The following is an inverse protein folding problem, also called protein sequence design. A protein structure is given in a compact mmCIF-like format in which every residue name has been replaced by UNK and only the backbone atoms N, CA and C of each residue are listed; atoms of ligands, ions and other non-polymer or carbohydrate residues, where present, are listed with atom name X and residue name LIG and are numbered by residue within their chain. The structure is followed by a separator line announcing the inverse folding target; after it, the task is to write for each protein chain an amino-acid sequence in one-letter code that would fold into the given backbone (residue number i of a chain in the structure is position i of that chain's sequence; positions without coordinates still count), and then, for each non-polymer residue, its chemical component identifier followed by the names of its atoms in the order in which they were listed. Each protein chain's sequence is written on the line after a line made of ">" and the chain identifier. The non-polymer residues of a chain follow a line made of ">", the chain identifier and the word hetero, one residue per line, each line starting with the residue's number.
data_IF_310850889202
#
_entry.id   IF_310850889202
#
_cell.length_a   1.000
_cell.length_b   1.000
_cell.length_c   1.000
_cell.angle_alpha   90.00
_cell.angle_beta   90.00
_cell.angle_gamma   90.00
#
_symmetry.space_group_name_H-M   'P 1'
#
loop_
_entity.id
_entity.type
_entity.pdbx_description
1 polymer ?
#
# COMPACT_ATOMS: atom_id res chain seq x y z
N UNK A 1 -11.22 20.35 13.50
CA UNK A 1 -12.23 19.46 13.71
C UNK A 1 -12.81 19.35 14.89
N UNK A 2 -12.24 19.36 16.51
CA UNK A 2 -12.91 19.18 17.78
C UNK A 2 -13.68 20.64 18.26
N UNK A 3 -13.40 21.65 17.69
CA UNK A 3 -14.19 23.24 17.80
C UNK A 3 -15.12 23.26 17.00
N UNK A 4 -15.65 22.65 15.96
CA UNK A 4 -16.56 22.53 15.21
C UNK A 4 -17.29 21.68 16.25
N UNK A 5 -17.72 20.46 16.53
CA UNK A 5 -18.12 20.16 17.33
C UNK A 5 -18.62 20.20 18.76
N UNK A 6 -17.52 21.02 19.31
CA UNK A 6 -17.75 21.50 20.58
C UNK A 6 -18.53 22.79 20.91
N UNK A 7 -18.71 23.66 19.60
CA UNK A 7 -19.47 24.83 19.11
C UNK A 7 -20.98 24.79 19.19
N UNK A 8 -21.13 23.73 17.97
CA UNK A 8 -21.93 23.16 18.10
C UNK A 8 -23.10 22.62 18.96
N UNK A 9 -22.17 21.53 19.86
CA UNK A 9 -23.14 21.01 20.92
C UNK A 9 -23.07 21.97 22.38
N UNK A 10 -22.46 22.22 22.71
CA UNK A 10 -21.84 23.04 24.16
C UNK A 10 -22.36 24.47 23.75
N UNK A 11 -22.59 24.96 22.50
CA UNK A 11 -22.78 26.47 22.45
C UNK A 11 -21.49 27.71 22.79
N UNK A 12 -20.30 27.04 22.85
CA UNK A 12 -18.72 27.14 23.71
C UNK A 12 -18.53 28.73 22.62
N UNK A 13 -18.23 29.75 23.49
CA UNK A 13 -17.44 30.52 22.66
C UNK A 13 -15.63 29.79 22.34
N UNK A 14 -15.66 29.82 21.12
CA UNK A 14 -14.33 28.78 20.49
C UNK A 14 -13.17 30.41 19.88
N UNK A 15 -13.43 31.67 20.54
CA UNK A 15 -12.83 32.71 19.64
C UNK A 15 -12.34 32.88 18.48
N UNK A 16 -10.99 32.95 17.99
CA UNK A 16 -10.84 32.64 16.88
C UNK A 16 -10.01 30.86 16.31
N UNK A 17 -10.48 30.29 16.96
CA UNK A 17 -10.37 28.86 16.48
C UNK A 17 -11.14 28.36 15.13
N UNK A 18 -10.50 27.69 14.30
CA UNK A 18 -10.72 27.13 13.11
C UNK A 18 -12.39 26.52 13.03
N UNK A 19 -13.09 26.68 12.35
CA UNK A 19 -14.72 26.62 12.59
C UNK A 19 -15.29 26.13 10.98
N UNK A 20 -15.38 25.05 11.02
CA UNK A 20 -16.35 24.16 9.77
C UNK A 20 -17.66 24.63 9.63
N UNK A 21 -17.74 25.57 8.64
CA UNK A 21 -19.25 26.40 8.87
C UNK A 21 -20.10 24.92 7.96
N UNK A 22 -19.55 24.52 7.27
CA UNK A 22 -20.42 23.42 5.96
C UNK A 22 -20.66 21.78 6.82
N UNK A 23 -19.30 21.76 7.22
CA UNK A 23 -19.23 20.35 8.51
C UNK A 23 -19.64 20.54 9.89
N UNK A 24 -20.39 21.58 10.55
CA UNK A 24 -21.50 22.02 11.48
C UNK A 24 -22.37 21.44 11.55
N UNK A 25 -23.10 21.40 9.87
CA UNK A 25 -24.62 21.26 10.00
C UNK A 25 -24.81 19.57 9.98
N UNK A 26 -23.87 19.20 9.71
CA UNK A 26 -23.24 17.42 10.17
C UNK A 26 -23.52 16.48 11.43
N UNK A 27 -23.28 17.87 12.24
CA UNK A 27 -22.27 17.51 13.84
C UNK A 27 -23.79 16.73 14.27
N UNK A 28 -25.25 17.34 14.86
CA UNK A 28 -26.02 16.83 14.77
C UNK A 28 -26.40 15.29 14.93
N UNK A 29 -26.75 15.07 13.85
CA UNK A 29 -27.04 14.13 13.34
C UNK A 29 -25.98 12.78 13.19
N UNK A 30 -24.26 13.27 13.25
CA UNK A 30 -22.95 12.77 13.49
C UNK A 30 -23.35 12.04 15.20
N UNK A 31 -23.53 12.75 16.03
CA UNK A 31 -24.02 12.62 17.60
C UNK A 31 -24.95 12.03 17.87
N UNK A 32 -26.40 12.23 17.04
CA UNK A 32 -27.39 11.43 17.36
C UNK A 32 -27.16 9.87 17.20
N UNK A 33 -26.45 9.35 16.02
CA UNK A 33 -25.80 8.47 15.25
C UNK A 33 -25.10 7.25 16.12
N UNK A 34 -24.28 8.26 16.85
CA UNK A 34 -23.35 7.62 17.56
C UNK A 34 -23.83 7.39 18.86
N UNK A 35 -24.67 8.07 19.62
CA UNK A 35 -26.04 7.62 20.38
C UNK A 35 -26.30 6.30 20.47
N UNK A 36 -27.32 6.35 19.12
CA UNK A 36 -27.92 5.21 18.38
C UNK A 36 -26.99 4.24 18.39
N UNK A 37 -25.53 3.91 18.21
CA UNK A 37 -24.92 2.68 18.27
C UNK A 37 -24.39 2.59 19.73
N UNK A 38 -24.28 3.31 20.35
CA UNK A 38 -23.76 3.15 21.81
C UNK A 38 -22.12 3.45 21.37
N UNK A 39 -22.14 3.93 20.63
CA UNK A 39 -20.07 5.22 20.41
C UNK A 39 -20.56 6.16 21.08
N UNK A 40 -19.64 5.95 21.86
CA UNK A 40 -18.66 6.90 22.94
C UNK A 40 -17.98 8.15 22.09
N UNK A 41 -18.31 9.30 21.62
CA UNK A 41 -17.46 10.32 21.64
C UNK A 41 -17.39 11.50 22.41
N UNK A 42 -15.47 10.81 22.92
CA UNK A 42 -14.62 11.90 23.57
C UNK A 42 -14.03 13.33 22.83
N UNK A 43 -14.56 14.56 23.83
CA UNK A 43 -13.97 15.76 23.09
C UNK A 43 -13.79 16.40 23.87
N UNK A 44 -12.31 17.54 23.64
CA UNK A 44 -11.70 17.96 24.84
C UNK A 44 -12.61 18.93 25.57
N UNK A 45 -12.41 19.07 26.87
CA UNK A 45 -12.91 20.35 28.09
C UNK A 45 -11.75 21.04 28.02
N UNK A 46 -10.39 20.82 27.95
CA UNK A 46 -9.44 21.89 28.09
C UNK A 46 -8.59 21.89 27.01
N UNK A 47 -8.09 23.21 26.65
CA UNK A 47 -7.24 23.67 25.42
C UNK A 47 -6.13 24.59 26.38
N UNK A 48 -5.42 24.65 25.05
CA UNK A 48 -4.08 25.50 24.99
C UNK A 48 -3.97 26.43 23.84
N UNK A 49 -4.06 27.69 24.11
CA UNK A 49 -4.62 28.43 23.11
C UNK A 49 -3.57 29.86 23.07
N UNK A 50 -3.27 30.37 21.52
CA UNK A 50 -2.57 31.34 21.50
C UNK A 50 -3.26 32.88 21.00
N UNK A 51 -2.87 33.90 20.97
CA UNK A 51 -3.47 34.99 20.27
C UNK A 51 -3.40 34.99 19.05
N UNK A 52 -2.30 34.56 18.59
CA UNK A 52 -2.21 34.43 16.78
C UNK A 52 -1.83 32.37 16.71
N UNK A 53 -1.56 32.30 15.64
CA UNK A 53 -1.34 31.48 15.02
C UNK A 53 0.26 31.36 15.10
N UNK A 54 0.89 30.63 16.14
CA UNK A 54 2.34 30.82 16.23
C UNK A 54 3.08 30.76 17.93
N UNK A 55 3.74 30.70 18.26
CA UNK A 55 4.77 30.28 19.78
C UNK A 55 4.72 31.94 19.95
N UNK A 56 5.03 33.02 18.84
CA UNK A 56 5.20 34.33 19.72
C UNK A 56 4.11 35.04 19.94
N UNK A 57 2.91 34.64 19.94
CA UNK A 57 1.28 35.18 20.84
C UNK A 57 1.60 34.90 22.11
N UNK A 58 0.67 35.70 22.72
CA UNK A 58 0.11 35.50 24.31
C UNK A 58 -0.36 33.76 24.51
N UNK A 59 0.04 33.14 25.19
CA UNK A 59 -0.49 31.76 25.67
C UNK A 59 -0.88 31.93 26.52
N UNK A 60 -2.38 31.14 26.40
CA UNK A 60 -2.89 31.06 28.05
C UNK A 60 -3.80 29.83 27.64
N UNK A 61 -4.55 28.99 28.68
CA UNK A 61 -5.38 27.97 28.89
C UNK A 61 -6.51 28.26 28.95
N UNK A 62 -7.44 28.00 28.42
CA UNK A 62 -8.99 27.92 28.26
C UNK A 62 -9.85 27.13 28.55
N UNK A 63 -10.98 26.67 29.17
CA UNK A 63 -11.49 25.24 29.60
C UNK A 63 -13.30 25.34 28.69
N UNK A 64 -13.43 24.38 28.64
CA UNK A 64 -15.47 24.69 27.72
C UNK A 64 -16.28 25.70 28.69
N UNK A 65 -16.00 25.35 30.03
CA UNK A 65 -16.69 25.98 30.89
C UNK A 65 -16.51 27.78 30.73
N UNK A 66 -15.13 28.46 30.57
CA UNK A 66 -14.63 29.60 30.32
C UNK A 66 -15.10 29.80 29.14
N UNK A 67 -15.11 28.70 27.76
CA UNK A 67 -14.77 29.02 26.59
C UNK A 67 -13.56 29.55 26.22
N UNK A 68 -13.24 29.96 24.65
CA UNK A 68 -12.00 30.25 24.23
C UNK A 68 -12.36 32.18 24.22
N UNK A 69 -11.62 32.70 25.03
CA UNK A 69 -11.72 34.12 24.48
C UNK A 69 -11.64 35.00 23.10
N UNK A 70 -12.08 35.84 23.00
CA UNK A 70 -12.01 36.68 22.06
C UNK A 70 -10.60 36.80 21.54
N UNK A 71 -10.13 37.04 20.69
CA UNK A 71 -8.82 36.96 20.14
C UNK A 71 -8.08 35.92 20.02
N UNK A 72 -8.29 35.07 20.93
CA UNK A 72 -7.53 33.71 21.08
C UNK A 72 -7.85 32.44 19.98
N UNK A 73 -7.22 31.82 20.15
CA UNK A 73 -7.28 30.57 19.31
C UNK A 73 -6.94 29.08 19.94
N UNK A 74 -7.76 27.83 19.98
CA UNK A 74 -6.86 26.68 20.68
C UNK A 74 -6.11 26.24 19.60
N UNK A 75 -4.98 26.12 20.13
CA UNK A 75 -4.03 24.89 18.77
C UNK A 75 -3.69 23.59 19.51
N UNK A 76 -3.73 23.20 20.36
CA UNK A 76 -3.53 22.09 21.28
C UNK A 76 -4.76 21.68 22.18
N UNK A 77 -4.48 20.19 22.97
CA UNK A 77 -5.58 19.92 23.77
C UNK A 77 -4.96 19.82 25.33
N UNK A 78 -5.59 20.21 26.25
CA UNK A 78 -5.25 20.74 27.90
C UNK A 78 -4.80 19.42 28.71
N UNK A 79 -4.19 19.49 29.57
CA UNK A 79 -4.01 18.39 30.61
C UNK A 79 -4.95 17.82 31.21
N UNK A 80 -6.32 17.94 31.22
CA UNK A 80 -7.69 16.90 31.70
C UNK A 80 -8.16 16.49 30.56
N UNK A 81 -7.94 17.24 29.08
CA UNK A 81 -8.34 16.52 28.12
C UNK A 81 -7.17 15.32 27.41
N UNK A 82 -6.05 15.20 27.59
CA UNK A 82 -4.93 13.93 27.55
C UNK A 82 -5.33 13.41 28.64
N UNK A 83 -5.53 13.45 29.82
CA UNK A 83 -6.17 12.49 31.01
C UNK A 83 -7.40 11.77 30.27
N UNK A 84 -8.19 12.44 30.22
CA UNK A 84 -9.82 11.33 28.94
C UNK A 84 -8.78 10.64 28.28
N UNK A 85 -8.39 10.92 27.28
CA UNK A 85 -7.59 10.32 26.11
C UNK A 85 -6.51 8.99 26.77
N UNK A 86 -5.49 9.56 27.67
CA UNK A 86 -5.67 8.43 28.15
C UNK A 86 -6.28 7.06 28.52
N UNK A 87 -7.22 7.62 29.27
CA UNK A 87 -8.25 6.70 29.93
C UNK A 87 -8.99 5.48 29.07
N UNK A 88 -9.05 6.15 27.55
CA UNK A 88 -10.00 5.57 26.18
C UNK A 88 -8.60 5.00 25.70
N UNK A 89 -7.50 5.25 25.26
CA UNK A 89 -5.91 4.52 24.96
C UNK A 89 -5.83 3.32 25.61
N UNK A 90 -6.22 3.27 27.22
CA UNK A 90 -5.76 2.29 28.39
C UNK A 90 -6.99 1.24 28.17
N UNK A 91 -7.95 1.21 27.86
CA UNK A 91 -9.57 0.44 27.61
C UNK A 91 -9.33 0.02 26.43
N UNK A 92 -8.79 0.11 25.15
CA UNK A 92 -9.09 0.09 23.74
C UNK A 92 -7.81 -1.21 23.51
N UNK A 93 -8.64 -1.96 22.73
CA UNK A 93 -8.10 -3.17 22.21
C UNK A 93 -7.61 -3.16 20.81
N UNK A 94 -8.24 -1.96 19.67
CA UNK A 94 -7.46 -1.75 18.88
C UNK A 94 -7.66 -0.59 18.68
N UNK A 95 -7.05 0.25 18.33
CA UNK A 95 -6.53 1.95 18.11
C UNK A 95 -6.17 2.48 16.44
N UNK A 96 -6.96 3.17 15.79
CA UNK A 96 -6.69 3.58 14.59
C UNK A 96 -6.55 5.18 14.97
N UNK A 97 -5.40 5.95 14.81
CA UNK A 97 -4.77 7.17 14.72
C UNK A 97 -4.68 7.82 13.86
N UNK A 98 -5.41 8.90 13.21
CA UNK A 98 -5.62 9.52 12.07
C UNK A 98 -5.76 11.33 12.61
N UNK A 99 -4.95 12.14 12.12
CA UNK A 99 -4.78 13.19 13.03
C UNK A 99 -4.00 13.69 14.57
N UNK A 100 -3.44 14.62 14.35
CA UNK A 100 -2.27 14.92 15.61
C UNK A 100 -3.60 15.74 16.48
N UNK A 101 -3.03 16.02 17.57
CA UNK A 101 -4.20 16.56 18.48
C UNK A 101 -3.84 17.73 18.45
N UNK A 102 -2.90 18.45 18.20
CA UNK A 102 -2.85 20.16 18.01
C UNK A 102 -1.57 20.21 16.72
N UNK A 103 -1.24 21.78 16.87
CA UNK A 103 -0.12 22.21 16.07
C UNK A 103 1.58 21.36 16.78
N UNK A 104 1.22 19.94 16.12
CA UNK A 104 2.52 19.80 16.55
C UNK A 104 3.99 20.45 16.68
N UNK A 105 3.93 20.78 15.12
CA UNK A 105 5.67 20.93 14.85
C UNK A 105 5.58 22.37 15.56
N UNK A 106 5.22 22.54 16.55
CA UNK A 106 5.09 24.38 17.11
C UNK A 106 5.67 23.54 18.35
N UNK A 107 6.48 23.44 19.75
CA UNK A 107 7.17 23.37 20.30
C UNK A 107 5.73 23.52 21.61
N UNK A 108 5.16 24.90 21.62
CA UNK A 108 4.29 25.46 22.40
C UNK A 108 2.77 24.61 22.33
N UNK A 109 2.84 23.67 21.29
CA UNK A 109 1.61 23.04 20.42
C UNK A 109 1.48 21.71 20.50
N UNK A 110 2.70 20.36 21.41
CA UNK A 110 3.26 19.74 20.58
C UNK A 110 2.67 18.72 21.73
N UNK A 111 2.34 19.65 23.10
CA UNK A 111 2.79 18.47 24.41
C UNK A 111 1.20 16.84 23.60
N UNK A 112 0.15 17.69 23.66
CA UNK A 112 -0.99 16.79 23.52
C UNK A 112 -0.80 15.64 22.38
N UNK A 113 -0.42 16.28 21.15
CA UNK A 113 0.33 15.45 20.26
C UNK A 113 1.10 14.23 20.65
N UNK A 114 2.28 14.54 21.53
CA UNK A 114 3.44 13.70 22.01
C UNK A 114 2.57 12.83 23.30
N UNK A 115 1.82 13.11 24.16
CA UNK A 115 1.40 12.68 25.27
C UNK A 115 0.44 11.56 24.53
N UNK A 116 -0.34 11.77 23.70
CA UNK A 116 -1.25 10.89 23.13
C UNK A 116 -0.39 9.58 22.14
N UNK A 117 0.70 9.59 21.50
CA UNK A 117 1.93 9.20 20.97
C UNK A 117 2.35 8.30 21.97
N UNK A 118 2.72 8.78 22.96
CA UNK A 118 3.83 7.87 24.04
C UNK A 118 2.78 7.21 24.61
N UNK A 119 0.98 7.47 25.22
CA UNK A 119 0.46 6.12 25.02
C UNK A 119 0.03 5.43 24.77
N UNK A 120 0.12 5.80 23.06
CA UNK A 120 -0.05 4.69 22.05
C UNK A 120 0.56 3.90 22.40
N UNK A 121 2.18 3.90 22.54
CA UNK A 121 3.25 3.23 22.11
C UNK A 121 3.00 2.32 23.77
N UNK A 122 2.57 2.53 24.34
CA UNK A 122 2.41 1.81 25.89
C UNK A 122 1.29 1.15 25.40
N UNK A 123 0.54 1.39 25.04
CA UNK A 123 -0.53 0.67 24.52
C UNK A 123 -0.45 -0.48 23.77
N UNK A 124 -0.07 -0.43 22.67
CA UNK A 124 1.36 -1.14 21.89
C UNK A 124 2.22 -2.39 22.19
N UNK A 125 3.10 -1.88 23.15
CA UNK A 125 3.90 -2.32 24.33
C UNK A 125 3.16 -3.89 25.22
N UNK A 126 1.53 -3.50 25.49
CA UNK A 126 0.52 -4.19 26.10
C UNK A 126 -0.08 -4.81 25.63
N UNK A 127 0.44 -5.34 24.10
CA UNK A 127 -0.23 -6.05 22.72
C UNK A 127 -1.25 -5.44 22.35
N UNK A 128 -2.06 -4.18 22.32
CA UNK A 128 -2.93 -3.54 21.64
C UNK A 128 -2.76 -3.13 19.87
N UNK A 129 -3.85 -3.56 19.39
CA UNK A 129 -3.54 -3.51 17.77
C UNK A 129 -3.14 -1.51 17.55
N UNK A 130 -1.98 -1.28 17.20
CA UNK A 130 -2.17 0.44 16.51
C UNK A 130 -1.95 0.66 15.49
N UNK A 131 -2.93 1.30 14.76
CA UNK A 131 -2.55 1.96 12.94
C UNK A 131 -2.56 3.34 13.05
N UNK A 132 -1.40 3.41 12.89
CA UNK A 132 -1.36 5.01 12.62
C UNK A 132 -1.59 5.22 11.21
N UNK A 133 -2.40 6.58 10.82
CA UNK A 133 -3.03 6.76 9.68
C UNK A 133 -2.39 7.94 8.84
N UNK A 134 -2.31 8.63 7.88
CA UNK A 134 -2.16 10.16 7.80
C UNK A 134 -0.50 10.91 7.61
N UNK A 135 -0.70 11.72 6.40
CA UNK A 135 0.71 11.99 6.63
C UNK A 135 1.19 12.97 7.78
N UNK A 136 0.69 13.58 8.38
CA UNK A 136 0.57 14.54 9.61
C UNK A 136 1.29 13.70 10.54
N UNK A 137 0.01 12.53 10.93
CA UNK A 137 0.54 11.39 12.06
C UNK A 137 1.63 11.34 11.93
N UNK A 138 1.91 10.09 10.81
CA UNK A 138 3.06 9.72 10.16
C UNK A 138 4.69 10.70 10.41
N UNK A 139 3.80 11.44 10.60
CA UNK A 139 5.59 13.31 10.47
C UNK A 139 5.43 12.90 12.07
N UNK A 140 4.64 12.87 12.82
CA UNK A 140 4.85 13.03 14.16
C UNK A 140 5.14 11.53 14.76
N UNK A 141 4.70 10.64 14.03
CA UNK A 141 5.50 9.50 14.52
C UNK A 141 7.09 9.55 14.71
N UNK A 142 7.76 9.99 13.33
CA UNK A 142 8.96 9.69 12.80
C UNK A 142 9.62 11.28 13.69
N UNK A 143 8.66 12.33 14.08
CA UNK A 143 9.73 13.59 15.15
C UNK A 143 10.02 12.81 15.97
N UNK A 144 9.07 12.00 16.80
CA UNK A 144 9.15 11.24 18.07
C UNK A 144 10.16 10.00 17.99
N UNK A 145 10.25 9.75 17.14
CA UNK A 145 11.05 8.20 17.11
C UNK A 145 10.08 7.17 17.25
N UNK A 146 9.17 7.12 16.76
CA UNK A 146 8.07 5.65 17.41
C UNK A 146 7.58 5.28 16.45
N UNK A 147 8.02 4.96 14.81
CA UNK A 147 7.22 4.54 13.79
C UNK A 147 7.85 2.62 14.10
N UNK A 148 9.06 2.08 14.89
CA UNK A 148 9.09 0.93 15.00
C UNK A 148 8.50 0.89 16.30
N UNK A 149 7.66 1.45 16.92
CA UNK A 149 7.11 1.32 17.88
C UNK A 149 5.18 1.14 18.27
N UNK A 150 4.69 1.48 17.13
CA UNK A 150 3.38 1.03 16.89
C UNK A 150 3.28 0.21 16.12
N UNK A 151 2.21 -0.77 15.98
CA UNK A 151 1.77 -1.93 15.26
C UNK A 151 1.75 -1.89 13.21
N UNK A 152 1.50 -0.47 13.10
CA UNK A 152 1.36 0.17 11.41
C UNK A 152 1.82 1.19 11.95
N UNK A 153 2.17 1.69 10.72
CA UNK A 153 2.66 3.28 10.25
C UNK A 153 2.07 3.50 8.55
N UNK A 154 1.16 4.39 8.40
CA UNK A 154 0.73 4.54 7.30
C UNK A 154 0.53 5.77 6.68
N UNK A 155 1.36 6.31 6.07
CA UNK A 155 1.01 7.90 4.81
C UNK A 155 0.14 8.15 4.51
N UNK A 156 -0.57 7.03 3.87
CA UNK A 156 -1.82 6.97 2.98
C UNK A 156 -3.45 7.38 3.53
N UNK A 157 -2.76 8.70 3.99
CA UNK A 157 -4.02 9.42 4.83
C UNK A 157 -5.30 9.10 4.60
N UNK A 158 -5.64 10.33 3.26
CA UNK A 158 -7.40 9.57 2.32
C UNK A 158 -7.35 8.35 2.33
N UNK A 159 -6.40 7.75 1.86
CA UNK A 159 -6.43 6.06 1.24
C UNK A 159 -6.99 5.19 2.10
N UNK A 160 -6.68 5.52 3.40
CA UNK A 160 -6.45 4.52 4.44
C UNK A 160 -7.91 4.96 5.41
N UNK A 161 -8.40 6.32 4.77
CA UNK A 161 -9.78 6.55 5.58
C UNK A 161 -10.31 5.85 4.36
N UNK A 162 -10.90 6.09 3.50
CA UNK A 162 -11.56 5.52 2.31
C UNK A 162 -12.08 4.06 2.73
N UNK A 163 -10.39 3.29 2.59
CA UNK A 163 -10.36 1.86 3.06
C UNK A 163 -11.75 1.76 4.61
N UNK A 164 -11.40 2.72 5.49
CA UNK A 164 -12.22 2.43 6.66
C UNK A 164 -13.48 2.82 6.40
N UNK A 165 -13.72 3.43 5.71
CA UNK A 165 -15.01 3.88 5.61
C UNK A 165 -15.70 2.81 4.78
N UNK A 166 -15.22 1.53 3.95
CA UNK A 166 -15.70 0.63 3.91
C UNK A 166 -15.98 0.79 2.07
N UNK A 167 -14.90 1.65 1.68
CA UNK A 167 -15.50 2.05 -0.13
C UNK A 167 -14.25 1.34 -0.80
N UNK A 168 -14.83 0.97 -1.67
CA UNK A 168 -13.75 0.15 -2.96
C UNK A 168 -12.46 0.64 -3.24
N UNK A 169 -11.66 0.88 -2.69
CA UNK A 169 -10.20 1.37 -3.37
C UNK A 169 -9.77 0.91 -4.35
N UNK A 170 -9.84 1.51 -5.77
CA UNK A 170 -9.98 1.21 -7.02
C UNK A 170 -7.79 0.08 -7.17
N UNK A 171 -7.42 0.91 -6.62
CA UNK A 171 -5.85 0.32 -6.37
C UNK A 171 -5.79 -1.54 -5.47
N UNK A 172 -6.89 -1.29 -4.67
CA UNK A 172 -7.11 -2.48 -3.60
C UNK A 172 -7.80 -3.52 -4.81
N UNK A 173 -8.93 -2.93 -5.31
CA UNK A 173 -9.94 -4.03 -6.53
C UNK A 173 -9.53 -4.52 -7.04
N UNK A 174 -8.13 -3.68 -8.24
CA UNK A 174 -7.58 -4.07 -9.26
C UNK A 174 -6.39 -5.56 -8.84
N UNK A 175 -6.44 -5.71 -7.46
CA UNK A 175 -5.73 -7.27 -6.92
C UNK A 175 -6.70 -7.99 -6.30
N UNK A 176 -7.82 -7.58 -5.50
CA UNK A 176 -8.80 -8.99 -5.81
C UNK A 176 -9.49 -9.90 -6.41
N UNK A 177 -8.81 -9.99 -7.41
CA UNK A 177 -9.35 -10.97 -8.84
C UNK A 177 -8.43 -12.53 -8.27
N UNK A 178 -9.05 -12.48 -7.17
CA UNK A 178 -8.83 -14.05 -6.86
C UNK A 178 -10.08 -14.59 -7.38
N UNK A 179 -10.28 -15.19 -8.56
CA UNK A 179 -10.93 -16.01 -9.91
C UNK A 179 -11.38 -17.29 -8.92
N UNK A 180 -13.15 -17.54 -9.30
CA UNK A 180 -13.03 -19.42 -8.65
C UNK A 180 -12.38 -19.73 -9.42
N UNK A 181 -11.96 -20.74 -8.84
CA UNK A 181 -11.16 -22.40 -9.35
C UNK A 181 -11.27 -22.42 -11.27
N UNK A 182 -10.29 -21.77 -11.68
CA UNK A 182 -10.75 -21.69 -13.32
C UNK A 182 -9.68 -22.52 -13.96
N UNK A 183 -10.01 -22.66 -15.55
CA UNK A 183 -8.98 -23.88 -15.84
C UNK A 183 -7.90 -23.46 -15.78
N UNK A 184 -6.86 -24.94 -16.24
CA UNK A 184 -5.69 -24.99 -15.79
C UNK A 184 -5.07 -24.91 -16.94
N UNK A 185 -5.84 -25.20 -18.39
CA UNK A 185 -5.09 -25.21 -19.24
C UNK A 185 -5.04 -23.96 -20.34
N UNK A 186 -3.77 -23.73 -20.41
CA UNK A 186 -3.21 -22.81 -21.59
C UNK A 186 -3.92 -23.09 -23.09
N UNK A 187 -4.83 -21.68 -23.20
CA UNK A 187 -6.20 -21.74 -24.64
C UNK A 187 -5.15 -21.13 -25.69
N UNK A 188 -4.51 -19.73 -25.11
CA UNK A 188 -3.66 -18.37 -26.30
C UNK A 188 -2.96 -17.89 -24.86
N UNK A 189 -2.20 -17.56 -25.92
CA UNK A 189 -1.09 -16.36 -25.35
C UNK A 189 -0.77 -15.57 -26.32
N UNK A 190 -1.15 -14.08 -26.56
CA UNK A 190 -0.74 -13.29 -27.03
C UNK A 190 -0.32 -12.17 -26.30
N UNK A 191 1.09 -11.46 -27.08
CA UNK A 191 1.62 -9.93 -26.18
C UNK A 191 1.44 -9.15 -27.45
N UNK A 192 1.38 -7.56 -27.25
CA UNK A 192 2.11 -6.96 -27.34
C UNK A 192 2.53 -5.32 -27.30
N UNK A 193 3.31 -4.76 -27.70
CA UNK A 193 3.80 -3.41 -27.38
C UNK A 193 3.28 -2.91 -26.67
N UNK A 194 3.46 -2.28 -25.36
CA UNK A 194 2.87 -1.27 -24.73
C UNK A 194 3.76 -0.01 -24.08
N UNK A 195 3.19 1.10 -23.38
CA UNK A 195 4.33 1.97 -23.13
C UNK A 195 4.24 1.64 -21.00
N UNK A 196 5.45 1.55 -20.92
CA UNK A 196 5.60 2.04 -18.97
C UNK A 196 5.12 3.09 -18.58
N UNK A 197 4.95 3.13 -17.08
CA UNK A 197 4.63 4.77 -16.42
C UNK A 197 5.00 5.93 -17.30
N UNK A 198 6.52 5.52 -17.54
CA UNK A 198 8.48 6.39 -17.59
C UNK A 198 7.49 6.65 -19.15
N UNK A 199 6.86 6.57 -19.87
CA UNK A 199 7.09 5.91 -21.69
C UNK A 199 7.99 5.22 -22.21
N UNK A 200 8.77 4.12 -21.88
CA UNK A 200 9.17 3.53 -22.28
C UNK A 200 8.51 2.27 -23.04
N UNK A 201 8.81 1.79 -23.94
CA UNK A 201 8.17 0.50 -25.03
C UNK A 201 8.70 -0.62 -23.63
N UNK A 202 7.30 -1.51 -23.80
CA UNK A 202 7.40 -2.63 -23.32
C UNK A 202 6.45 -3.70 -23.72
N UNK A 203 7.13 -4.94 -23.15
CA UNK A 203 5.87 -6.33 -23.39
C UNK A 203 4.94 -6.68 -22.32
N UNK A 204 3.53 -6.72 -23.33
CA UNK A 204 2.70 -6.76 -22.24
C UNK A 204 1.93 -8.32 -22.93
N UNK A 205 1.47 -9.46 -22.35
CA UNK A 205 1.06 -10.67 -22.37
C UNK A 205 -0.20 -10.64 -22.37
N UNK A 206 -0.99 -11.21 -22.64
CA UNK A 206 -2.68 -11.89 -22.17
C UNK A 206 -2.33 -13.83 -22.02
N UNK A 207 -2.53 -14.37 -21.42
CA UNK A 207 -2.74 -15.58 -21.40
C UNK A 207 -4.18 -16.00 -21.32
N UNK A 208 -4.85 -16.93 -21.82
CA UNK A 208 -6.57 -17.55 -21.92
C UNK A 208 -6.11 -18.84 -20.87
N UNK A 209 -6.80 -19.21 -20.24
CA UNK A 209 -7.24 -20.34 -19.80
C UNK A 209 -8.94 -21.02 -20.30
N UNK A 210 -9.23 -21.63 -20.13
CA UNK A 210 -10.55 -22.13 -20.60
C UNK A 210 -11.53 -21.36 -19.57
N UNK A 211 -11.43 -20.27 -18.66
CA UNK A 211 -12.15 -19.84 -17.92
C UNK A 211 -12.21 -18.43 -17.83
N UNK A 212 -10.58 -17.99 -18.28
CA UNK A 212 -10.26 -16.53 -17.18
C UNK A 212 -8.89 -16.27 -18.43
N UNK A 213 -8.91 -15.13 -18.90
CA UNK A 213 -7.80 -14.27 -19.15
C UNK A 213 -6.98 -13.67 -18.50
N UNK A 214 -5.92 -13.73 -18.21
CA UNK A 214 -4.87 -13.31 -17.09
C UNK A 214 -3.54 -12.51 -17.91
N UNK A 215 -3.22 -11.19 -17.53
CA UNK A 215 -2.51 -10.26 -18.30
C UNK A 215 -1.36 -9.97 -17.15
N UNK A 216 -0.10 -9.74 -17.63
CA UNK A 216 1.03 -9.55 -17.02
C UNK A 216 2.26 -8.30 -18.41
N UNK A 217 2.27 -7.68 -17.40
CA UNK A 217 3.48 -6.66 -17.93
C UNK A 217 4.59 -6.81 -17.65
N UNK A 218 5.84 -6.55 -18.41
CA UNK A 218 7.17 -6.48 -17.41
C UNK A 218 7.75 -4.93 -17.31
N UNK A 219 7.96 -4.17 -16.58
CA UNK A 219 8.17 -2.74 -16.39
C UNK A 219 9.58 -2.83 -17.25
N UNK A 220 10.13 -1.65 -18.01
CA UNK A 220 11.74 -1.87 -18.39
C UNK A 220 12.50 -1.45 -17.39
N UNK A 221 13.42 -2.60 -17.49
CA UNK A 221 14.51 -1.77 -16.28
C UNK A 221 15.98 -2.15 -17.32
N UNK A 222 16.49 -0.94 -16.54
CA UNK A 222 17.96 -0.74 -16.68
C UNK A 222 18.94 -1.61 -15.63
N UNK A 223 18.90 -3.21 -16.02
CA UNK A 223 19.35 -3.78 -14.75
C UNK A 223 21.08 -3.71 -15.01
N UNK A 224 21.65 -2.91 -14.36
CA UNK A 224 23.51 -2.97 -14.14
C UNK A 224 24.21 -4.29 -13.16
N UNK A 225 23.47 -5.32 -13.19
CA UNK A 225 24.04 -6.68 -12.56
C UNK A 225 24.47 -7.14 -13.81
N UNK A 226 25.79 -7.48 -13.23
CA UNK A 226 26.75 -8.34 -14.09
C UNK A 226 26.05 -9.73 -14.53
N UNK A 227 25.58 -10.50 -13.42
CA UNK A 227 25.25 -11.42 -14.35
C UNK A 227 24.08 -11.59 -15.07
N UNK A 228 23.35 -10.67 -15.46
CA UNK A 228 22.93 -10.63 -16.60
C UNK A 228 23.15 -9.89 -17.73
N UNK A 229 23.90 -9.81 -17.78
CA UNK A 229 25.21 -8.89 -18.96
C UNK A 229 25.57 -10.18 -19.95
N UNK A 230 25.31 -9.82 -21.45
CA UNK A 230 26.26 -10.35 -22.61
C UNK A 230 27.85 -10.31 -22.28
N UNK A 231 28.70 -11.09 -22.30
CA UNK A 231 29.64 -11.02 -22.38
C UNK A 231 30.68 -9.77 -23.04
N UNK A 232 30.20 -9.73 -23.97
CA UNK A 232 30.97 -8.72 -25.57
C UNK A 232 30.14 -7.43 -25.79
N UNK A 233 29.31 -6.65 -25.29
CA UNK A 233 29.05 -5.34 -25.44
C UNK A 233 27.87 -5.05 -24.06
N UNK A 234 28.56 -3.63 -23.20
CA UNK A 234 28.32 -3.47 -22.08
C UNK A 234 26.47 -2.90 -22.30
N UNK A 235 25.67 -3.97 -22.48
CA UNK A 235 24.44 -3.79 -22.62
C UNK A 235 23.29 -4.62 -20.74
N UNK A 236 22.58 -3.45 -20.49
CA UNK A 236 22.05 -3.99 -19.46
C UNK A 236 21.23 -5.21 -19.57
N UNK A 237 20.50 -5.81 -18.19
CA UNK A 237 19.58 -7.13 -18.32
C UNK A 237 19.49 -7.13 -19.36
N UNK A 238 18.90 -8.21 -20.22
CA UNK A 238 18.88 -8.78 -21.39
C UNK A 238 17.62 -8.36 -22.39
N UNK A 239 17.06 -7.19 -21.92
CA UNK A 239 15.83 -6.74 -22.66
C UNK A 239 16.27 -6.93 -24.21
N UNK A 240 15.29 -7.52 -24.74
CA UNK A 240 15.21 -7.77 -26.40
C UNK A 240 14.95 -5.96 -26.88
N UNK A 241 15.49 -5.40 -27.19
CA UNK A 241 15.31 -4.19 -28.30
C UNK A 241 15.43 -4.24 -29.47
N UNK A 242 14.13 -3.83 -30.18
CA UNK A 242 14.61 -3.94 -31.82
C UNK A 242 15.44 -3.11 -32.52
N UNK A 243 16.61 -2.19 -31.74
CA UNK A 243 17.59 -1.23 -32.10
C UNK A 243 17.19 -0.38 -33.16
N UNK A 244 15.95 -0.35 -33.84
CA UNK A 244 15.68 0.47 -34.47
C UNK A 244 15.55 2.08 -34.56
N UNK A 245 16.85 3.26 -34.49
CA UNK A 245 16.59 4.52 -33.76
C UNK A 245 15.98 5.49 -34.55
N UNK A 246 15.28 4.74 -35.58
CA UNK A 246 13.67 5.97 -36.20
C UNK A 246 12.72 4.95 -35.37
N UNK A 247 12.51 4.54 -34.69
CA UNK A 247 11.16 4.06 -33.79
C UNK A 247 11.75 4.09 -32.86
N UNK A 248 10.81 4.88 -32.12
CA UNK A 248 11.11 4.58 -30.61
C UNK A 248 12.86 4.90 -29.87
N UNK A 249 13.26 5.97 -30.66
CA UNK A 249 14.97 6.06 -30.43
C UNK A 249 15.32 4.36 -30.79
N UNK A 250 15.04 3.16 -30.85
CA UNK A 250 15.80 2.16 -30.78
C UNK A 250 15.30 1.21 -29.32
N UNK A 251 14.66 1.50 -29.13
CA UNK A 251 13.75 0.66 -27.41
C UNK A 251 12.51 0.11 -27.61
N UNK A 252 12.14 0.36 -29.18
CA UNK A 252 11.14 -0.70 -29.70
C UNK A 252 11.46 -2.21 -29.12
N UNK A 253 10.38 -3.15 -29.00
CA UNK A 253 10.37 -4.18 -28.94
C UNK A 253 9.65 -5.71 -29.44
N UNK A 254 9.34 -4.89 -30.65
CA UNK A 254 8.56 -5.82 -31.46
C UNK A 254 9.52 -7.08 -32.47
N UNK A 255 10.44 -7.42 -31.69
CA UNK A 255 11.17 -8.45 -31.65
C UNK A 255 10.66 -9.48 -30.42
N UNK A 256 10.36 -8.87 -29.55
CA UNK A 256 10.16 -9.95 -28.14
C UNK A 256 8.99 -10.20 -28.32
N UNK A 257 8.23 -9.10 -29.11
CA UNK A 257 6.47 -9.43 -29.07
C UNK A 257 6.37 -10.81 -30.08
N UNK A 258 7.01 -10.55 -31.43
CA UNK A 258 6.98 -11.82 -32.00
C UNK A 258 7.49 -12.83 -31.68
N UNK A 259 8.65 -13.08 -30.70
CA UNK A 259 9.23 -14.28 -30.03
C UNK A 259 7.88 -14.43 -29.69
N UNK A 260 7.27 -13.85 -28.14
CA UNK A 260 6.32 -14.44 -27.41
C UNK A 260 5.53 -15.01 -28.77
N UNK A 261 4.85 -14.26 -29.83
CA UNK A 261 3.26 -14.66 -30.12
C UNK A 261 3.99 -16.09 -31.18
N UNK A 262 4.89 -16.40 -31.73
CA UNK A 262 5.57 -17.12 -33.06
C UNK A 262 6.14 -18.29 -32.30
N UNK A 263 6.84 -18.07 -31.13
CA UNK A 263 7.77 -19.20 -30.85
C UNK A 263 7.49 -19.43 -29.42
N UNK A 264 7.28 -18.53 -28.75
CA UNK A 264 6.91 -19.12 -26.87
C UNK A 264 5.32 -19.76 -27.52
N UNK A 265 4.36 -19.03 -27.47
CA UNK A 265 2.76 -19.15 -27.75
C UNK A 265 2.78 -20.52 -27.93
N UNK A 266 3.25 -21.29 -29.28
CA UNK A 266 2.89 -22.53 -30.08
C UNK A 266 3.18 -23.30 -28.48
N UNK A 267 4.55 -23.40 -28.03
CA UNK A 267 4.94 -24.45 -27.29
C UNK A 267 4.41 -24.66 -26.18
N UNK A 268 3.98 -23.86 -25.22
CA UNK A 268 3.26 -23.50 -24.35
C UNK A 268 1.34 -23.61 -24.38
N UNK A 269 0.47 -23.67 -25.35
CA UNK A 269 -0.47 -23.99 -25.58
C UNK A 269 -0.84 -25.63 -24.99
N UNK A 270 -1.41 -25.77 -24.30
CA UNK A 270 -2.12 -27.10 -23.73
C UNK A 270 -1.53 -27.25 -23.09
N UNK A 271 -0.40 -26.99 -22.17
CA UNK A 271 0.10 -27.08 -20.43
C UNK A 271 -0.61 -26.44 -19.86
N UNK A 272 -0.32 -27.01 -18.52
CA UNK A 272 -1.20 -27.16 -17.29
C UNK A 272 -0.13 -25.30 -16.27
N UNK A 273 -1.21 -24.30 -16.19
CA UNK A 273 -0.67 -23.03 -15.49
C UNK A 273 -0.06 -23.20 -13.99
N UNK A 274 -0.17 -24.28 -13.53
CA UNK A 274 -0.12 -24.66 -12.16
C UNK A 274 1.50 -25.43 -12.11
N UNK A 275 1.96 -25.99 -13.13
CA UNK A 275 3.30 -26.23 -13.58
C UNK A 275 4.07 -25.28 -14.12
N UNK A 276 4.32 -24.66 -13.08
CA UNK A 276 5.08 -22.77 -13.26
C UNK A 276 6.68 -23.73 -13.98
N UNK A 277 7.26 -24.16 -12.88
CA UNK A 277 8.52 -24.34 -13.33
C UNK A 277 8.57 -25.01 -14.29
N UNK A 278 8.06 -25.89 -14.79
CA UNK A 278 8.11 -27.01 -16.45
C UNK A 278 8.02 -25.58 -17.51
N UNK A 279 6.56 -25.11 -17.70
CA UNK A 279 6.72 -23.92 -18.37
C UNK A 279 7.65 -22.96 -18.07
N UNK A 280 8.51 -22.29 -17.16
CA UNK A 280 9.81 -21.92 -17.09
C UNK A 280 10.94 -22.55 -17.70
N UNK A 281 10.95 -23.59 -17.61
CA UNK A 281 12.22 -24.59 -18.54
C UNK A 281 12.17 -24.67 -19.27
N UNK A 282 10.60 -25.22 -20.50
CA UNK A 282 10.53 -25.04 -21.38
C UNK A 282 10.61 -23.60 -22.14
N UNK A 283 10.31 -22.34 -21.59
CA UNK A 283 10.97 -20.87 -22.32
C UNK A 283 12.68 -21.03 -22.12
N UNK A 284 13.08 -20.96 -21.08
CA UNK A 284 14.25 -20.81 -20.66
C UNK A 284 15.29 -21.92 -21.51
N UNK A 285 15.01 -23.10 -21.30
CA UNK A 285 16.37 -24.28 -21.86
C UNK A 285 16.08 -24.80 -22.45
N UNK A 286 14.73 -25.13 -23.43
CA UNK A 286 14.33 -25.61 -24.43
C UNK A 286 14.20 -24.63 -25.85
N UNK A 287 13.75 -23.22 -25.59
CA UNK A 287 13.24 -22.60 -26.62
C UNK A 287 14.51 -21.24 -26.56
N UNK A 288 14.87 -20.80 -25.44
CA UNK A 288 15.82 -19.77 -25.48
C UNK A 288 17.26 -20.77 -25.52
N UNK A 289 18.08 -21.16 -24.90
CA UNK A 289 18.66 -22.08 -24.82
C UNK A 289 20.02 -21.45 -24.19
N UNK A 290 20.12 -20.06 -24.48
CA UNK A 290 21.27 -19.22 -23.86
C UNK A 290 22.19 -19.20 -22.71
N UNK A 291 23.10 -19.48 -22.50
CA UNK A 291 23.88 -19.48 -21.52
C UNK A 291 24.89 -18.19 -21.83
N UNK A 292 25.69 -17.92 -20.22
CA UNK A 292 26.58 -17.09 -19.97
C UNK A 292 27.69 -17.87 -18.76
N UNK A 293 28.43 -17.41 -18.30
CA UNK A 293 29.40 -17.64 -16.88
C UNK A 293 28.62 -17.81 -15.47
N UNK A 294 27.24 -17.17 -15.20
CA UNK A 294 26.25 -17.12 -14.47
C UNK A 294 25.23 -18.11 -14.27
N UNK A 295 25.21 -18.28 -15.77
CA UNK A 295 23.87 -19.36 -15.86
C UNK A 295 23.54 -19.31 -17.34
N UNK A 296 21.85 -18.85 -17.06
CA UNK A 296 20.63 -19.07 -17.89
C UNK A 296 20.57 -17.79 -18.58
N UNK A 297 20.82 -17.21 -19.50
CA UNK A 297 21.01 -16.07 -19.76
C UNK A 297 19.77 -15.26 -20.56
N UNK A 298 18.83 -16.31 -21.38
CA UNK A 298 17.61 -15.41 -21.82
C UNK A 298 17.94 -14.65 -22.94
N UNK A 299 19.36 -14.61 -23.60
CA UNK A 299 19.41 -13.32 -24.72
C UNK A 299 18.97 -13.26 -25.55
N UNK A 300 18.23 -15.02 -26.01
CA UNK A 300 17.62 -14.79 -27.53
C UNK A 300 16.12 -14.77 -27.74
N UNK A 301 15.54 -14.94 -26.51
CA UNK A 301 14.40 -15.13 -26.79
C UNK A 301 13.65 -13.29 -25.98
N UNK A 302 14.79 -12.96 -25.28
CA UNK A 302 14.91 -11.58 -24.74
C UNK A 302 13.94 -11.54 -23.24
N UNK A 303 14.70 -11.19 -22.09
CA UNK A 303 14.48 -11.49 -20.65
C UNK A 303 12.57 -10.82 -20.79
N UNK A 304 12.61 -9.75 -21.27
CA UNK A 304 11.19 -9.10 -20.83
C UNK A 304 9.97 -9.67 -22.03
N UNK A 305 10.01 -10.96 -22.80
CA UNK A 305 9.42 -11.73 -23.34
C UNK A 305 9.05 -13.14 -22.39
N UNK A 306 10.60 -13.50 -22.00
CA UNK A 306 9.83 -14.83 -21.00
C UNK A 306 9.63 -14.22 -19.49
N UNK A 307 10.04 -13.26 -19.16
CA UNK A 307 9.08 -12.72 -17.48
C UNK A 307 7.84 -12.36 -18.14
N UNK A 308 7.51 -11.52 -18.61
CA UNK A 308 5.89 -11.26 -19.09
C UNK A 308 5.24 -12.70 -19.17
N UNK A 309 5.40 -13.58 -20.00
CA UNK A 309 4.82 -14.61 -20.29
C UNK A 309 4.62 -15.64 -18.90
N UNK A 310 6.01 -15.54 -17.82
CA UNK A 310 6.04 -16.33 -16.94
C UNK A 310 4.94 -15.77 -15.59
N UNK A 311 4.92 -14.72 -15.31
CA UNK A 311 3.93 -13.31 -14.85
C UNK A 311 2.57 -14.20 -15.28
N UNK A 312 2.34 -14.23 -16.20
CA UNK A 312 0.93 -14.24 -16.74
C UNK A 312 0.67 -15.60 -16.29
N UNK A 313 1.57 -16.37 -16.17
CA UNK A 313 1.25 -18.19 -15.65
C UNK A 313 0.87 -18.24 -14.35
N UNK A 314 2.02 -17.34 -13.96
CA UNK A 314 2.12 -17.37 -12.47
C UNK A 314 0.29 -17.13 -11.97
N UNK A 315 -0.25 -15.81 -12.24
CA UNK A 315 -1.66 -15.53 -12.08
C UNK A 315 -2.35 -16.47 -12.02
N UNK A 316 -2.36 -16.94 -14.07
CA UNK A 316 -2.95 -18.02 -13.60
C UNK A 316 -3.23 -19.35 -13.25
N UNK A 317 -1.81 -19.88 -12.49
CA UNK A 317 -1.46 -20.60 -11.28
C UNK A 317 -2.03 -20.38 -10.26
N UNK A 318 -1.96 -19.08 -10.08
CA UNK A 318 -2.92 -19.09 -8.67
C UNK A 318 -4.41 -19.05 -8.48
N UNK A 319 -4.89 -18.41 -9.67
CA UNK A 319 -6.25 -18.44 -9.58
C UNK A 319 -6.71 -19.92 -10.01
N UNK A 320 -6.31 -21.06 -10.80
CA UNK A 320 -6.46 -22.11 -11.18
C UNK A 320 -6.42 -23.31 -10.04
N UNK A 321 -5.40 -22.72 -8.52
CA UNK A 321 -5.30 -23.28 -7.57
C UNK A 321 -6.25 -23.06 -6.55
N UNK A 322 -6.58 -21.90 -6.71
CA UNK A 322 -7.97 -20.72 -5.77
C UNK A 322 -6.93 -20.34 -4.38
N UNK A 323 -6.10 -20.14 -4.97
CA UNK A 323 -4.93 -19.12 -3.75
C UNK A 323 -4.31 -17.91 -4.70
N UNK A 324 -4.55 -17.15 -3.22
CA UNK A 324 -3.79 -15.72 -3.55
C UNK A 324 -2.66 -15.79 -3.74
N UNK A 325 -2.25 -14.66 -5.30
CA UNK A 325 -1.26 -14.66 -5.72
C UNK A 325 0.21 -14.86 -5.01
N UNK A 326 0.01 -14.09 -3.81
CA UNK A 326 1.27 -14.13 -2.61
C UNK A 326 1.18 -15.66 -2.44
N UNK A 327 0.52 -16.07 -2.04
CA UNK A 327 0.55 -17.65 -1.41
C UNK A 327 1.10 -18.78 -2.20
N UNK A 328 0.75 -18.46 -3.55
CA UNK A 328 1.57 -19.36 -4.86
C UNK A 328 2.76 -19.28 -5.17
N UNK A 329 2.78 -17.89 -5.14
CA UNK A 329 4.17 -17.63 -5.36
C UNK A 329 5.15 -18.63 -4.34
N UNK A 330 5.14 -17.84 -3.00
CA UNK A 330 5.49 -18.61 -1.56
C UNK A 330 5.23 -20.14 -1.85
N UNK A 331 4.56 -20.48 -2.30
CA UNK A 331 3.98 -22.18 -2.33
C UNK A 331 5.25 -22.56 -3.32
N UNK A 332 5.23 -22.39 -4.71
CA UNK A 332 6.48 -22.36 -5.91
C UNK A 332 7.65 -22.01 -5.63
N UNK A 333 8.27 -21.31 -5.02
CA UNK A 333 9.28 -20.92 -4.33
C UNK A 333 9.81 -21.89 -3.20
N UNK A 334 8.94 -22.61 -2.66
CA UNK A 334 8.99 -23.35 -1.33
C UNK A 334 9.46 -22.23 -0.25
N UNK A 335 8.51 -21.39 0.70
CA UNK A 335 8.68 -20.32 1.50
C UNK A 335 7.56 -20.74 2.16
N UNK A 336 7.53 -20.79 3.11
CA UNK A 336 6.31 -20.69 4.35
C UNK A 336 5.63 -19.61 4.42
N UNK A 337 4.20 -19.91 4.51
CA UNK A 337 3.61 -18.64 4.42
C UNK A 337 2.75 -18.60 5.51
N UNK A 338 3.03 -19.25 6.87
CA UNK A 338 2.26 -19.60 8.24
C UNK A 338 2.33 -18.49 8.94
N UNK A 339 3.07 -17.40 8.78
CA UNK A 339 3.24 -15.94 9.28
C UNK A 339 2.34 -15.05 9.19
N UNK A 340 1.73 -15.37 7.81
CA UNK A 340 0.76 -14.25 7.37
C UNK A 340 -0.68 -15.03 7.29
N UNK A 341 -0.93 -16.59 7.86
CA UNK A 341 -2.20 -16.91 8.56
C UNK A 341 -2.61 -16.77 9.45
N UNK A 342 -1.70 -15.95 10.34
CA UNK A 342 -2.81 -15.16 11.59
C UNK A 342 -3.93 -14.51 11.76
N UNK A 343 -4.77 -14.11 10.70
CA UNK A 343 -5.75 -13.61 10.01
C UNK A 343 -7.12 -14.21 9.89
N UNK A 344 -6.71 -15.94 9.51
CA UNK A 344 -7.88 -16.96 8.95
C UNK A 344 -8.62 -17.57 10.11
N UNK A 345 -8.88 -17.32 11.00
CA UNK A 345 -9.78 -18.12 11.95
C UNK A 345 -10.82 -17.43 12.00
N UNK A 346 -11.99 -18.19 11.50
CA UNK A 346 -12.93 -18.56 11.50
C UNK A 346 -13.85 -17.20 10.95
N UNK A 347 -14.59 -17.63 10.15
CA UNK A 347 -15.80 -17.29 9.53
C UNK A 347 -15.98 -15.79 8.74
N UNK A 348 -14.86 -15.02 8.74
CA UNK A 348 -15.19 -13.90 8.04
C UNK A 348 -13.98 -13.74 6.77
N UNK A 349 -15.62 -13.78 5.97
CA UNK A 349 -14.82 -13.31 4.18
C UNK A 349 -14.29 -11.49 4.31
N UNK A 350 -12.91 -11.77 4.97
CA UNK A 350 -12.05 -10.82 4.55
C UNK A 350 -11.01 -11.37 3.73
N UNK A 351 -10.85 -11.41 2.32
CA UNK A 351 -9.54 -11.21 1.42
C UNK A 351 -9.16 -9.71 1.59
N UNK A 352 -8.32 -9.45 2.25
CA UNK A 352 -7.48 -8.41 2.25
C UNK A 352 -6.30 -8.47 2.76
N UNK A 353 -5.41 -8.21 1.29
CA UNK A 353 -3.62 -8.75 1.97
C UNK A 353 -3.23 -7.45 0.57
N UNK A 354 -2.62 -6.73 1.73
CA UNK A 354 -1.69 -5.50 1.15
C UNK A 354 -0.32 -6.03 0.02
N UNK A 355 -0.61 -5.08 -1.06
CA UNK A 355 0.83 -5.55 -1.40
C UNK A 355 1.23 -3.36 -2.20
N UNK A 356 2.36 -3.17 -1.49
CA UNK A 356 3.13 -2.23 -1.72
C UNK A 356 4.88 -2.34 -1.00
N UNK A 357 5.73 -2.23 -2.07
CA UNK A 357 6.76 -1.99 -2.15
C UNK A 357 7.73 -3.61 -2.88
N UNK A 358 7.57 -3.40 -4.01
CA UNK A 358 8.49 -4.81 -4.76
C UNK A 358 9.95 -4.16 -4.05
N UNK A 359 10.94 -4.80 -3.56
CA UNK A 359 12.58 -4.30 -3.23
C UNK A 359 12.64 -5.99 -3.58
N UNK A 360 13.45 -6.06 -4.52
CA UNK A 360 14.39 -7.45 -4.85
C UNK A 360 15.40 -7.76 -3.73
N UNK A 361 15.02 -8.50 -2.80
CA UNK A 361 15.99 -9.25 -1.18
C UNK A 361 16.74 -9.76 -1.70
N UNK A 362 18.28 -8.91 -1.77
CA UNK A 362 19.66 -9.89 -2.42
C UNK A 362 19.23 -11.00 -2.12
N UNK A 363 20.02 -12.49 -2.67
CA UNK A 363 20.55 -13.64 -2.62
C UNK A 363 21.44 -13.74 -2.01
N UNK A 364 21.43 -14.35 -0.72
CA UNK A 364 22.39 -14.58 0.26
C UNK A 364 23.59 -15.23 -0.82
N UNK A 365 24.70 -15.17 -0.41
CA UNK A 365 26.19 -16.09 -1.48
C UNK A 365 25.75 -17.47 -0.25
N UNK A 366 26.39 -18.62 -1.07
CA UNK A 366 26.55 -19.58 -0.63
C UNK A 366 28.76 -19.09 -0.09
#
# INVERSE_FOLDING_TARGET
>A
MAFTFIKVIRGISIGNSLFDEEGSKIVPEIMAKAKEKGVEIVLPIDFVCSSKYGEDGEIKNATVETGIPEGFMGLDCGPETNKLNAATIARSKTIVWNGPMGVFEMKAFEQGTKFMMDKIVEATKSGTVTVIGGGDTATACKKYDTEDKVTHCSTGGGASLELLEGKVLPGVAALDDAPARAGSTILHIRAREIFDSRGNPTVEVDLCTETALFRAAVPSGASTGIYEAAAESGVEALELRDGDKGRLLGKGVLKAVENVNNLIAPKLTGMDVRDQKKIDDVMVQELDGSKNEWGWSKSKLGANAILAVSMAVCRAGASASGMPLYQYIAKIAGKPTDRFRALEKEGSSTSECWFADFRLCKIPKM
#
